data_IF_687767363152
#
_entry.id   IF_687767363152
#
_cell.length_a   1.000
_cell.length_b   1.000
_cell.length_c   1.000
_cell.angle_alpha   90.00
_cell.angle_beta   90.00
_cell.angle_gamma   90.00
#
_symmetry.space_group_name_H-M   'P 1'
#
loop_
_entity.id
_entity.type
_entity.pdbx_description
1 polymer ?
#
# COMPACT_ATOMS: atom_id res chain seq x y z
N UNK A 1 25.70 -40.87 18.00
CA UNK A 1 26.16 -39.77 18.80
C UNK A 1 24.99 -38.25 17.92
N UNK A 2 23.98 -38.34 17.96
CA UNK A 2 23.01 -37.82 18.83
C UNK A 2 22.81 -36.04 19.35
N UNK A 3 22.18 -35.72 18.72
CA UNK A 3 21.67 -34.56 19.12
C UNK A 3 22.39 -33.14 19.36
N UNK A 4 22.06 -32.45 18.87
CA UNK A 4 20.66 -31.51 18.81
C UNK A 4 20.60 -30.30 19.67
N UNK A 5 20.28 -29.15 19.46
CA UNK A 5 19.86 -28.34 20.74
C UNK A 5 20.06 -26.77 20.34
N UNK A 6 19.33 -25.47 19.87
CA UNK A 6 18.91 -24.59 19.76
C UNK A 6 18.69 -23.96 21.44
N UNK A 7 19.15 -23.28 22.24
CA UNK A 7 18.99 -22.58 23.13
C UNK A 7 20.12 -21.36 23.41
N UNK A 8 19.37 -20.01 23.70
CA UNK A 8 18.36 -19.63 24.31
C UNK A 8 18.51 -17.75 24.71
N UNK A 9 17.05 -17.34 24.68
CA UNK A 9 16.60 -16.29 25.23
C UNK A 9 17.43 -15.71 26.95
N UNK A 10 18.13 -14.49 27.15
CA UNK A 10 18.10 -13.94 28.14
C UNK A 10 18.68 -12.60 28.18
N UNK A 11 18.23 -11.57 28.86
CA UNK A 11 17.23 -11.53 29.97
C UNK A 11 16.60 -9.73 29.86
N UNK A 12 15.71 -9.30 29.86
CA UNK A 12 15.22 -7.95 30.84
C UNK A 12 15.79 -7.46 31.75
N UNK A 13 16.72 -6.31 31.63
CA UNK A 13 17.00 -5.74 33.10
C UNK A 13 15.58 -4.38 33.93
N UNK A 14 14.94 -4.43 34.52
CA UNK A 14 14.24 -3.21 35.24
C UNK A 14 15.36 -2.50 36.23
N UNK A 15 15.85 -1.56 36.45
CA UNK A 15 16.09 -1.37 38.27
C UNK A 15 15.52 0.59 38.12
N UNK A 16 15.57 0.45 39.57
CA UNK A 16 14.39 1.05 40.21
C UNK A 16 15.14 2.37 41.36
N UNK A 17 14.33 3.45 41.43
CA UNK A 17 14.24 4.14 42.89
C UNK A 17 15.00 6.00 42.59
N UNK A 18 13.81 6.93 43.37
CA UNK A 18 13.90 7.57 43.95
C UNK A 18 13.72 9.21 43.45
N UNK A 19 12.95 9.88 43.88
CA UNK A 19 12.36 10.54 45.22
C UNK A 19 11.21 11.47 44.95
N UNK A 20 11.05 12.01 46.40
CA UNK A 20 9.37 12.83 46.08
C UNK A 20 8.97 14.06 46.35
N UNK A 21 7.81 14.82 46.59
CA UNK A 21 7.09 15.77 46.90
C UNK A 21 7.09 17.13 45.83
N UNK A 22 5.56 17.90 45.91
CA UNK A 22 5.05 18.24 47.09
C UNK A 22 3.46 18.23 46.46
N UNK A 23 2.50 18.38 46.99
CA UNK A 23 0.87 18.77 47.24
C UNK A 23 1.00 20.09 47.82
N UNK A 24 -0.21 20.94 48.11
CA UNK A 24 -1.54 20.56 47.28
C UNK A 24 -2.44 22.06 46.67
N UNK A 25 -3.87 21.60 45.84
CA UNK A 25 -4.49 22.55 46.03
C UNK A 25 -6.25 22.75 45.39
N UNK A 26 -7.12 22.95 45.84
CA UNK A 26 -8.34 22.63 46.02
C UNK A 26 -9.17 22.71 44.52
N UNK A 27 -10.40 22.04 44.72
CA UNK A 27 -11.95 22.79 44.22
C UNK A 27 -12.10 23.03 42.81
N UNK A 28 -12.27 22.47 42.40
CA UNK A 28 -13.62 22.79 41.03
C UNK A 28 -14.74 24.17 40.85
N UNK A 29 -15.15 24.48 39.63
CA UNK A 29 -16.23 24.06 38.68
C UNK A 29 -16.67 23.76 36.96
N UNK A 30 -16.91 23.85 36.94
CA UNK A 30 -17.44 23.05 35.47
C UNK A 30 -17.10 24.02 34.42
N UNK A 31 -17.33 23.79 33.19
CA UNK A 31 -17.59 24.82 32.40
C UNK A 31 -18.06 24.02 30.62
N UNK A 32 -19.06 23.42 30.31
CA UNK A 32 -18.90 23.16 28.67
C UNK A 32 -18.29 24.03 27.60
N UNK A 33 -17.60 22.88 26.90
CA UNK A 33 -17.11 23.29 25.93
C UNK A 33 -17.44 22.50 24.86
N UNK A 34 -18.30 22.50 23.77
CA UNK A 34 -18.97 21.07 22.73
C UNK A 34 -17.52 21.32 21.87
N UNK A 35 -16.31 21.42 21.65
CA UNK A 35 -15.07 21.13 20.91
C UNK A 35 -15.37 19.44 19.71
N UNK A 36 -15.99 19.68 18.93
CA UNK A 36 -16.10 19.10 17.87
C UNK A 36 -14.87 19.02 16.93
N UNK A 37 -14.59 17.90 17.70
CA UNK A 37 -12.76 17.16 16.76
C UNK A 37 -13.61 16.29 16.16
N UNK A 38 -13.15 16.58 14.96
CA UNK A 38 -13.52 15.77 13.99
C UNK A 38 -12.25 15.46 13.86
N UNK A 39 -12.06 13.96 14.78
CA UNK A 39 -11.22 13.35 14.65
C UNK A 39 -10.99 12.60 13.33
N UNK A 40 -10.23 12.80 12.72
CA UNK A 40 -9.23 12.02 11.48
C UNK A 40 -8.99 11.02 12.40
N UNK A 41 -9.88 9.87 12.16
CA UNK A 41 -9.71 8.08 12.60
C UNK A 41 -8.58 7.89 11.42
N UNK A 42 -7.05 8.59 11.39
CA UNK A 42 -6.26 7.67 10.89
C UNK A 42 -6.59 6.22 11.61
N UNK A 43 -7.68 5.52 11.20
CA UNK A 43 -7.61 4.26 10.88
C UNK A 43 -6.48 3.95 10.07
N UNK A 44 -5.19 3.58 11.09
CA UNK A 44 -3.93 2.82 10.93
C UNK A 44 -4.63 1.70 10.42
N UNK A 45 -5.28 1.13 9.40
CA UNK A 45 -5.30 -0.34 9.26
C UNK A 45 -4.01 -1.23 9.47
N UNK A 46 -4.00 -2.01 10.21
CA UNK A 46 -3.32 -2.46 10.49
C UNK A 46 -2.70 -3.64 9.71
N UNK A 47 -2.21 -3.23 8.64
CA UNK A 47 -1.83 -4.13 6.96
C UNK A 47 -0.41 -4.63 7.29
N UNK A 48 -0.62 -5.63 7.45
CA UNK A 48 0.92 -6.73 7.89
C UNK A 48 1.53 -6.00 7.02
N UNK A 49 2.77 -5.58 7.37
CA UNK A 49 4.36 -5.71 6.34
C UNK A 49 4.36 -6.22 5.04
N UNK A 50 3.91 -7.74 5.32
CA UNK A 50 3.29 -8.48 4.06
C UNK A 50 2.76 -8.63 2.98
N UNK A 51 1.32 -7.86 3.61
CA UNK A 51 0.17 -6.95 2.70
C UNK A 51 0.90 -6.27 1.77
N UNK A 52 1.94 -5.58 2.11
CA UNK A 52 2.12 -4.36 1.24
C UNK A 52 3.03 -4.29 0.36
N UNK A 53 3.54 -5.49 0.20
CA UNK A 53 4.86 -6.23 -0.94
C UNK A 53 4.57 -7.19 -1.81
N UNK A 54 4.66 -6.78 -2.96
CA UNK A 54 3.92 -7.89 -3.66
C UNK A 54 5.65 -9.52 -3.36
N UNK A 55 5.06 -10.84 -3.80
CA UNK A 55 5.75 -11.65 -3.48
C UNK A 55 7.04 -11.28 -4.32
N UNK A 56 8.25 -11.69 -3.52
CA UNK A 56 9.50 -11.49 -4.20
C UNK A 56 9.87 -12.23 -4.83
N UNK A 57 9.23 -13.93 -5.45
CA UNK A 57 9.12 -14.27 -6.63
C UNK A 57 8.32 -14.12 -7.59
N UNK A 58 7.43 -13.19 -7.56
CA UNK A 58 6.99 -12.35 -8.54
C UNK A 58 7.52 -11.18 -9.27
N UNK A 59 7.94 -10.68 -8.42
CA UNK A 59 9.69 -9.63 -8.80
C UNK A 59 10.56 -9.82 -9.43
N UNK A 60 11.11 -11.16 -8.94
CA UNK A 60 12.70 -11.97 -9.78
C UNK A 60 12.00 -12.29 -11.04
N UNK A 61 10.50 -12.75 -10.96
CA UNK A 61 10.55 -13.28 -12.48
C UNK A 61 10.24 -12.10 -13.74
N UNK A 62 9.69 -10.92 -13.11
CA UNK A 62 9.94 -10.06 -13.85
C UNK A 62 10.72 -9.38 -14.38
N UNK A 63 11.97 -9.31 -13.13
CA UNK A 63 13.53 -8.88 -13.43
C UNK A 63 14.10 -9.72 -14.42
N UNK A 64 13.67 -10.87 -14.25
CA UNK A 64 14.62 -11.88 -15.41
C UNK A 64 13.85 -11.89 -16.49
N UNK A 65 13.16 -11.28 -16.98
CA UNK A 65 12.56 -11.03 -18.66
C UNK A 65 13.65 -10.25 -19.04
N UNK A 66 14.11 -9.11 -18.16
CA UNK A 66 14.95 -7.97 -19.51
C UNK A 66 16.48 -8.68 -19.53
N UNK A 67 16.93 -9.66 -18.41
CA UNK A 67 18.28 -10.00 -17.88
C UNK A 67 18.59 -11.37 -18.70
N UNK A 68 19.91 -11.26 -19.09
CA UNK A 68 20.34 -13.00 -19.90
C UNK A 68 20.01 -14.11 -18.53
N UNK A 69 19.61 -15.11 -19.36
CA UNK A 69 19.42 -16.05 -18.66
C UNK A 69 20.44 -16.78 -17.50
N UNK A 70 21.70 -16.04 -17.69
CA UNK A 70 22.67 -16.68 -16.64
C UNK A 70 22.81 -15.50 -15.70
N UNK A 71 22.20 -14.85 -16.05
CA UNK A 71 22.57 -13.15 -14.87
C UNK A 71 22.34 -13.59 -13.53
N UNK A 72 22.85 -13.05 -12.37
CA UNK A 72 22.78 -12.74 -11.22
C UNK A 72 22.26 -11.99 -10.58
N UNK A 73 21.33 -11.77 -9.89
CA UNK A 73 20.13 -10.66 -9.14
C UNK A 73 20.95 -10.62 -8.01
N UNK A 74 21.64 -9.90 -6.81
CA UNK A 74 21.69 -9.85 -5.92
C UNK A 74 20.43 -9.58 -4.55
N UNK A 75 20.67 -9.86 -3.68
CA UNK A 75 19.60 -10.04 -2.48
C UNK A 75 19.04 -8.93 -2.40
N UNK A 76 20.10 -7.97 -2.44
CA UNK A 76 19.73 -6.45 -1.90
C UNK A 76 18.70 -5.73 -3.13
N UNK A 77 19.31 -5.94 -4.85
CA UNK A 77 18.44 -6.02 -5.57
C UNK A 77 16.97 -5.94 -5.65
N UNK A 78 16.72 -7.22 -5.33
CA UNK A 78 15.41 -8.07 -5.01
C UNK A 78 14.75 -6.98 -4.19
N UNK A 79 15.26 -7.23 -3.00
CA UNK A 79 14.39 -6.24 -2.33
C UNK A 79 14.11 -4.50 -2.34
N UNK A 80 15.53 -4.14 -2.69
CA UNK A 80 15.01 -2.59 -3.08
C UNK A 80 13.95 -2.26 -4.81
N UNK A 81 14.20 -3.47 -5.75
CA UNK A 81 13.00 -3.38 -6.35
C UNK A 81 11.67 -3.46 -5.69
N UNK A 82 11.60 -4.72 -4.71
CA UNK A 82 9.81 -4.90 -4.24
C UNK A 82 9.38 -3.64 -3.73
N UNK A 83 10.92 -3.09 -2.59
CA UNK A 83 10.43 -1.73 -2.06
C UNK A 83 10.10 -0.83 -3.17
N UNK A 84 10.73 -0.64 -3.86
CA UNK A 84 10.20 0.67 -5.31
C UNK A 84 8.89 0.21 -5.77
N UNK A 85 8.24 -1.13 -6.08
CA UNK A 85 7.24 -1.56 -6.72
C UNK A 85 6.06 -1.04 -5.64
N UNK A 86 6.09 -1.43 -4.22
CA UNK A 86 5.43 -0.56 -3.55
C UNK A 86 5.07 0.93 -3.58
N UNK A 87 6.47 1.20 -3.80
CA UNK A 87 6.79 2.86 -3.90
C UNK A 87 6.02 3.55 -5.05
N UNK A 88 5.79 3.03 -6.49
CA UNK A 88 5.62 3.17 -7.64
C UNK A 88 3.82 2.79 -7.41
N UNK A 89 3.40 1.69 -6.92
CA UNK A 89 2.18 1.62 -6.83
C UNK A 89 1.01 2.84 -5.85
N UNK A 90 1.78 3.10 -4.75
CA UNK A 90 1.19 4.61 -3.54
C UNK A 90 1.80 5.57 -4.78
N UNK A 91 2.40 6.23 -5.56
CA UNK A 91 3.03 7.48 -6.22
C UNK A 91 1.64 7.71 -7.06
N UNK A 92 1.63 6.20 -8.10
CA UNK A 92 0.68 6.46 -9.16
C UNK A 92 -0.83 7.09 -8.80
N UNK A 93 -0.78 5.68 -7.58
CA UNK A 93 -2.41 5.80 -7.19
C UNK A 93 -2.77 7.04 -6.21
N UNK A 94 -1.83 7.60 -5.64
CA UNK A 94 -1.86 9.12 -5.17
C UNK A 94 -2.25 9.88 -5.86
N UNK A 95 -1.18 10.44 -7.10
CA UNK A 95 -1.44 10.97 -7.66
C UNK A 95 -2.95 11.00 -8.76
N UNK A 96 -3.65 10.24 -9.27
CA UNK A 96 -4.71 9.32 -9.65
C UNK A 96 -5.97 9.90 -8.81
N UNK A 97 -5.96 9.78 -7.12
CA UNK A 97 -6.76 9.50 -6.34
C UNK A 97 -7.03 11.34 -6.09
N UNK A 98 -5.69 12.07 -6.17
CA UNK A 98 -5.74 13.70 -6.03
C UNK A 98 -6.24 14.42 -7.22
N UNK A 99 -6.71 13.44 -8.52
CA UNK A 99 -7.86 14.13 -9.76
C UNK A 99 -8.45 13.99 -9.41
N UNK A 100 -8.98 12.20 -8.81
CA UNK A 100 -10.31 11.74 -8.67
C UNK A 100 -11.27 13.09 -7.93
N UNK A 101 -10.41 13.60 -6.68
CA UNK A 101 -10.39 14.19 -5.48
C UNK A 101 -11.25 15.48 -5.60
N UNK A 102 -10.33 15.80 -6.79
CA UNK A 102 -10.67 17.31 -7.22
C UNK A 102 -11.40 17.61 -8.17
N UNK A 103 -11.83 16.46 -8.59
CA UNK A 103 -13.55 16.05 -9.47
C UNK A 103 -14.69 16.07 -8.25
N UNK A 104 -14.29 16.05 -7.55
CA UNK A 104 -15.12 15.52 -6.50
C UNK A 104 -16.27 13.82 -6.38
N UNK A 105 -15.13 13.18 -6.86
CA UNK A 105 -15.43 11.92 -7.31
C UNK A 105 -14.85 11.05 -6.10
N UNK A 106 -15.74 9.73 -5.69
CA UNK A 106 -15.21 8.75 -4.59
C UNK A 106 -14.27 7.39 -5.29
N UNK A 107 -14.40 7.50 -6.31
CA UNK A 107 -14.09 6.16 -7.07
C UNK A 107 -13.21 6.53 -8.45
N UNK A 108 -12.13 6.20 -8.10
CA UNK A 108 -10.49 6.08 -9.04
C UNK A 108 -11.06 5.32 -10.08
N UNK A 109 -10.54 5.46 -11.34
CA UNK A 109 -11.14 5.26 -12.83
C UNK A 109 -9.99 5.16 -13.44
N UNK A 110 -9.94 4.52 -14.64
CA UNK A 110 -8.98 3.95 -15.50
C UNK A 110 -7.80 5.26 -15.91
N UNK A 111 -9.11 6.12 -16.48
CA UNK A 111 -8.88 7.61 -16.84
C UNK A 111 -7.59 8.68 -15.74
N UNK A 112 -7.96 8.16 -14.54
CA UNK A 112 -7.38 8.91 -13.67
C UNK A 112 -5.60 8.62 -13.68
N UNK A 113 -5.90 6.87 -13.72
CA UNK A 113 -4.89 6.13 -13.83
C UNK A 113 -3.71 6.49 -14.88
N UNK A 114 -4.46 6.74 -16.05
CA UNK A 114 -3.72 7.28 -17.69
C UNK A 114 -3.70 8.52 -17.21
N UNK A 115 -4.23 9.59 -16.70
CA UNK A 115 -3.84 10.81 -16.46
C UNK A 115 -2.05 10.89 -15.38
N UNK A 116 -2.31 10.30 -14.23
CA UNK A 116 -1.78 10.24 -13.33
C UNK A 116 -0.18 9.74 -14.10
N UNK A 117 -0.23 8.54 -15.03
CA UNK A 117 1.18 8.06 -16.03
C UNK A 117 1.53 9.40 -16.44
N UNK A 118 0.29 10.03 -17.73
CA UNK A 118 1.60 11.29 -18.33
C UNK A 118 1.68 12.45 -17.20
N UNK A 119 0.87 12.86 -16.37
CA UNK A 119 1.31 13.80 -15.81
C UNK A 119 2.96 13.52 -14.73
N UNK A 120 3.17 12.67 -14.57
CA UNK A 120 4.65 12.12 -13.79
C UNK A 120 5.49 11.66 -15.09
N UNK A 121 5.36 11.75 -16.05
CA UNK A 121 6.13 11.74 -17.13
C UNK A 121 6.24 10.05 -17.41
N UNK A 122 5.51 9.29 -17.68
CA UNK A 122 5.68 7.84 -17.90
C UNK A 122 4.85 7.35 -19.20
N UNK A 123 4.74 8.82 -20.49
CA UNK A 123 4.24 8.85 -21.66
C UNK A 123 4.44 7.40 -22.47
N UNK A 124 6.03 7.11 -21.92
CA UNK A 124 6.25 5.99 -22.88
C UNK A 124 4.90 4.42 -22.93
N UNK A 125 4.39 4.56 -21.60
CA UNK A 125 3.78 3.90 -21.13
C UNK A 125 2.13 3.87 -21.18
N UNK A 126 1.48 5.53 -22.02
CA UNK A 126 0.53 5.88 -22.21
C UNK A 126 -0.79 4.86 -23.19
N UNK A 127 0.61 4.65 -24.52
CA UNK A 127 -0.07 3.93 -25.93
C UNK A 127 -0.83 2.42 -25.56
N UNK A 128 0.38 1.73 -24.71
CA UNK A 128 -0.05 0.35 -24.48
C UNK A 128 -1.06 0.53 -23.14
N UNK A 129 -0.88 1.65 -22.27
CA UNK A 129 -1.98 1.34 -21.67
C UNK A 129 -3.81 1.27 -21.65
N UNK A 130 -3.67 2.32 -22.73
CA UNK A 130 -4.82 2.77 -23.62
C UNK A 130 -5.45 1.67 -23.98
N UNK A 131 -4.43 0.81 -24.89
CA UNK A 131 -4.75 0.41 -25.85
C UNK A 131 -5.16 -0.88 -25.09
N UNK A 132 -4.86 -1.47 -23.60
CA UNK A 132 -5.07 -2.40 -23.13
C UNK A 132 -6.60 -2.20 -22.41
N UNK A 133 -6.71 -1.14 -21.95
CA UNK A 133 -7.80 -0.56 -21.33
C UNK A 133 -9.23 -0.78 -22.26
N UNK A 134 -8.91 -0.45 -23.25
CA UNK A 134 -9.89 -0.88 -24.75
C UNK A 134 -10.24 -1.54 -24.66
N UNK A 135 -8.91 -3.20 -25.11
CA UNK A 135 -9.54 -4.47 -25.45
C UNK A 135 -10.27 -5.19 -23.91
N UNK A 136 -9.90 -4.56 -22.65
CA UNK A 136 -10.28 -5.16 -21.34
C UNK A 136 -11.96 -4.49 -21.59
N UNK A 137 -12.41 -3.38 -22.05
CA UNK A 137 -13.74 -2.82 -22.06
C UNK A 137 -14.64 -3.86 -22.94
N UNK A 138 -13.84 -4.08 -24.06
CA UNK A 138 -14.50 -4.94 -25.27
C UNK A 138 -14.83 -6.43 -24.61
N UNK A 139 -13.80 -6.82 -24.05
CA UNK A 139 -14.02 -8.28 -23.21
C UNK A 139 -14.89 -8.85 -22.26
N UNK A 140 -14.86 -7.41 -21.26
CA UNK A 140 -16.07 -7.50 -20.26
C UNK A 140 -17.57 -6.88 -20.64
N UNK A 141 -17.83 -5.76 -21.95
CA UNK A 141 -18.94 -6.10 -22.57
C UNK A 141 -19.65 -7.11 -23.27
N UNK A 142 -18.51 -7.97 -23.92
CA UNK A 142 -19.06 -9.34 -24.21
C UNK A 142 -19.82 -10.31 -23.11
N UNK A 143 -18.54 -9.99 -22.21
CA UNK A 143 -19.65 -10.87 -20.88
C UNK A 143 -20.74 -10.65 -20.33
N UNK A 144 -21.16 -9.69 -20.33
CA UNK A 144 -21.99 -9.03 -19.89
C UNK A 144 -23.48 -9.19 -20.80
N UNK A 145 -23.04 -9.39 -22.20
CA UNK A 145 -24.25 -9.63 -23.06
C UNK A 145 -24.26 -11.16 -23.13
N UNK A 146 -23.08 -12.11 -22.81
CA UNK A 146 -23.58 -13.50 -22.45
C UNK A 146 -24.82 -13.78 -21.55
N UNK A 147 -24.63 -12.94 -20.22
CA UNK A 147 -25.18 -13.16 -19.14
C UNK A 147 -26.57 -12.54 -19.28
N UNK A 148 -27.20 -12.19 -20.51
CA UNK A 148 -28.31 -11.53 -20.42
C UNK A 148 -29.45 -12.24 -21.28
N UNK A 149 -29.50 -13.94 -21.63
CA UNK A 149 -30.28 -14.76 -22.21
C UNK A 149 -30.81 -14.98 -20.94
N UNK A 150 -32.96 -14.35 -20.96
CA UNK A 150 -33.24 -15.27 -20.29
C UNK A 150 -33.48 -16.72 -20.84
N UNK A 151 -33.66 -17.46 -19.63
CA UNK A 151 -34.06 -18.82 -19.55
C UNK A 151 -35.47 -18.77 -19.67
N UNK A 152 -36.03 -18.95 -20.76
CA UNK A 152 -37.28 -19.17 -21.00
C UNK A 152 -38.14 -20.42 -20.40
#
# INVERSE_FOLDING_TARGET
METGGFHGYRKLSKTTSGMKLTEPNEKQPESNQMSNNSAMEDTECTVREQDRFMPIANVIRIMRKILPPHAKISDDAKETIQECVSEYISFITGEANERCQREQRKTITAEDVLWAMSKLGFDDYMEPLTMYLHRYRELEGDRATIRSEPVV
#
